data_IF_687493219390
#
_entry.id   IF_687493219390
#
_cell.length_a   1.000
_cell.length_b   1.000
_cell.length_c   1.000
_cell.angle_alpha   90.00
_cell.angle_beta   90.00
_cell.angle_gamma   90.00
#
_symmetry.space_group_name_H-M   'P 1'
#
loop_
_entity.id
_entity.type
_entity.pdbx_description
1 polymer ?
#
# COMPACT_ATOMS: atom_id res chain seq x y z
N UNK A 1 14.16 18.98 0.14
CA UNK A 1 12.98 18.73 0.11
C UNK A 1 12.69 17.31 0.98
N UNK A 2 12.20 15.79 0.96
CA UNK A 2 12.14 15.06 1.83
C UNK A 2 12.52 14.82 3.16
N UNK A 3 14.43 15.18 3.16
CA UNK A 3 14.53 15.39 5.01
C UNK A 3 13.69 16.29 5.74
N UNK A 4 13.43 17.40 5.20
CA UNK A 4 13.12 18.67 5.61
C UNK A 4 10.71 18.79 5.50
N UNK A 5 11.11 17.76 5.57
CA UNK A 5 9.23 17.46 5.07
C UNK A 5 9.15 18.61 4.21
N UNK A 6 9.47 19.09 3.61
CA UNK A 6 8.48 20.58 2.61
C UNK A 6 7.50 19.93 2.07
N UNK A 7 6.15 20.39 2.24
CA UNK A 7 4.97 19.99 1.08
C UNK A 7 5.53 20.25 -0.31
N UNK A 8 4.53 19.17 -1.28
CA UNK A 8 4.48 19.53 -2.45
C UNK A 8 4.12 21.08 -2.61
N UNK A 9 3.08 21.55 -1.96
CA UNK A 9 2.42 23.09 -2.30
C UNK A 9 3.77 23.78 -2.48
N UNK A 10 4.41 24.05 -1.02
CA UNK A 10 5.59 24.89 -0.87
C UNK A 10 6.99 24.97 -2.03
N UNK A 11 6.97 23.21 -2.14
CA UNK A 11 7.64 22.78 -3.22
C UNK A 11 7.55 23.30 -4.90
N UNK A 12 6.18 23.41 -5.35
CA UNK A 12 5.93 23.46 -6.11
C UNK A 12 5.88 25.01 -6.38
N UNK A 13 5.75 26.01 -5.74
CA UNK A 13 5.87 27.11 -5.34
C UNK A 13 7.00 28.06 -5.95
N UNK A 14 8.28 27.55 -4.89
CA UNK A 14 9.42 27.51 -4.88
C UNK A 14 9.99 26.80 -6.35
N UNK A 15 9.53 26.03 -7.28
CA UNK A 15 9.80 25.73 -8.44
C UNK A 15 9.52 27.05 -9.78
N UNK A 16 8.25 27.61 -9.29
CA UNK A 16 7.56 28.88 -10.32
C UNK A 16 8.48 29.83 -10.12
N UNK A 17 9.47 29.65 -8.98
CA UNK A 17 10.38 30.76 -8.81
C UNK A 17 11.44 30.71 -9.47
N UNK A 18 12.13 29.31 -9.35
CA UNK A 18 13.05 28.87 -9.93
C UNK A 18 13.25 28.80 -11.59
N UNK A 19 12.47 28.35 -11.44
CA UNK A 19 12.11 28.07 -13.40
C UNK A 19 12.87 29.08 -14.55
N UNK A 20 12.07 30.26 -14.03
CA UNK A 20 12.59 31.36 -14.92
C UNK A 20 14.40 31.24 -15.44
N UNK A 21 15.00 30.75 -14.13
CA UNK A 21 16.12 30.91 -14.07
C UNK A 21 17.07 29.73 -14.77
N UNK A 22 16.03 28.84 -14.41
CA UNK A 22 16.40 26.92 -14.93
C UNK A 22 15.18 26.28 -15.40
N UNK A 23 15.37 26.69 -16.73
CA UNK A 23 14.13 26.05 -17.41
C UNK A 23 14.11 24.60 -17.37
N UNK A 24 15.32 23.83 -17.47
CA UNK A 24 15.29 22.58 -17.19
C UNK A 24 14.51 21.77 -15.85
N UNK A 25 14.50 22.83 -14.55
CA UNK A 25 13.60 22.59 -13.27
C UNK A 25 12.15 22.08 -13.67
N UNK A 26 11.61 21.07 -13.30
CA UNK A 26 10.09 20.91 -13.64
C UNK A 26 9.54 21.89 -12.73
N UNK A 27 8.02 22.11 -13.00
CA UNK A 27 7.33 22.64 -12.17
C UNK A 27 6.80 22.38 -11.00
N UNK A 28 6.50 20.87 -11.29
CA UNK A 28 5.94 20.25 -10.43
C UNK A 28 6.63 19.32 -9.27
N UNK A 29 6.49 19.14 -8.16
CA UNK A 29 6.97 18.38 -7.03
C UNK A 29 7.39 17.04 -7.45
N UNK A 30 6.55 16.44 -8.13
CA UNK A 30 6.12 15.34 -8.34
C UNK A 30 6.99 14.74 -9.13
N UNK A 31 7.38 15.43 -10.20
CA UNK A 31 7.89 15.54 -11.67
C UNK A 31 9.67 15.92 -10.78
N UNK A 32 10.01 16.70 -9.94
CA UNK A 32 10.96 17.37 -9.17
C UNK A 32 11.42 15.94 -8.73
N UNK A 33 10.37 15.25 -7.69
CA UNK A 33 10.81 13.78 -7.03
C UNK A 33 10.96 12.57 -7.83
N UNK A 34 10.89 12.99 -8.82
CA UNK A 34 11.05 11.35 -9.77
C UNK A 34 10.11 10.17 -9.00
N UNK A 35 8.91 10.83 -8.73
CA UNK A 35 7.36 10.18 -8.31
C UNK A 35 6.98 9.15 -9.53
N UNK A 36 6.75 7.95 -9.28
CA UNK A 36 7.05 6.98 -10.02
C UNK A 36 5.16 6.99 -10.85
N UNK A 37 5.53 7.08 -12.56
CA UNK A 37 4.38 7.21 -12.84
C UNK A 37 3.81 6.24 -13.76
N UNK A 38 4.22 5.08 -14.15
CA UNK A 38 4.00 3.90 -14.55
C UNK A 38 4.54 2.73 -13.61
N UNK A 39 3.02 2.11 -13.20
CA UNK A 39 3.49 0.37 -12.52
C UNK A 39 2.81 0.00 -13.49
N UNK A 40 3.80 -1.52 -13.43
CA UNK A 40 3.04 -2.61 -13.66
C UNK A 40 1.69 -3.25 -13.03
N UNK A 41 0.37 -2.69 -13.62
CA UNK A 41 -0.62 -3.46 -12.55
C UNK A 41 -0.95 -4.36 -13.66
N UNK A 42 -1.82 -5.19 -12.73
CA UNK A 42 -2.48 -6.08 -13.60
C UNK A 42 -3.74 -5.48 -13.81
N UNK A 43 -4.47 -6.23 -15.32
CA UNK A 43 -5.38 -5.77 -15.96
C UNK A 43 -6.85 -7.14 -15.23
N UNK A 44 -7.70 -6.18 -14.52
CA UNK A 44 -8.84 -7.48 -13.50
C UNK A 44 -10.16 -6.31 -14.58
N UNK A 45 -10.94 -7.16 -14.93
CA UNK A 45 -12.01 -5.95 -15.65
C UNK A 45 -12.95 -6.00 -14.73
N UNK A 46 -13.69 -4.99 -15.03
CA UNK A 46 -13.05 -3.22 -15.75
C UNK A 46 -12.34 -2.32 -15.19
N UNK A 47 -11.12 -2.90 -14.29
CA UNK A 47 -10.13 -2.32 -13.48
C UNK A 47 -9.20 -2.94 -13.99
N UNK A 48 -8.37 -2.11 -12.89
CA UNK A 48 -6.89 -3.08 -12.14
C UNK A 48 -6.14 -2.83 -11.50
N UNK A 49 -5.44 -3.75 -11.14
CA UNK A 49 -5.36 -4.47 -9.75
C UNK A 49 -3.72 -4.28 -9.62
N UNK A 50 -2.92 -3.49 -8.50
CA UNK A 50 -1.14 -3.50 -7.74
C UNK A 50 -1.20 -4.20 -7.09
N UNK A 51 -0.07 -5.04 -6.93
CA UNK A 51 0.20 -5.79 -5.51
C UNK A 51 1.74 -5.27 -5.55
N UNK A 52 1.33 -4.62 -3.99
CA UNK A 52 2.71 -4.18 -2.90
C UNK A 52 3.41 -5.04 -2.72
N UNK A 53 2.63 -6.42 -1.71
CA UNK A 53 3.18 -7.45 -0.71
C UNK A 53 3.07 -7.53 0.36
N UNK A 54 2.39 -8.36 1.38
CA UNK A 54 2.35 -8.58 2.33
C UNK A 54 3.94 -8.71 3.30
N UNK A 55 5.33 -9.20 2.56
CA UNK A 55 6.18 -8.92 3.25
C UNK A 55 6.68 -7.01 2.98
N UNK A 56 6.30 -6.28 2.20
CA UNK A 56 6.11 -5.18 2.30
C UNK A 56 5.88 -4.20 2.82
N UNK A 57 4.83 -4.75 3.22
CA UNK A 57 3.80 -4.15 4.23
C UNK A 57 4.48 -4.35 5.50
N UNK A 58 4.39 -5.59 5.74
CA UNK A 58 5.05 -6.21 7.47
C UNK A 58 6.35 -5.22 7.39
N UNK A 59 7.15 -5.42 6.45
CA UNK A 59 9.01 -4.81 6.60
C UNK A 59 8.71 -3.15 7.01
N UNK A 60 7.29 -2.84 6.27
CA UNK A 60 7.44 -1.30 6.67
C UNK A 60 6.99 -1.23 8.01
N UNK A 61 5.82 -1.67 8.23
CA UNK A 61 5.06 -1.09 9.11
C UNK A 61 6.22 -1.63 10.90
N UNK A 62 7.18 -2.91 10.50
CA UNK A 62 8.00 -3.26 11.20
C UNK A 62 9.17 -2.54 12.20
N UNK A 63 9.61 -1.63 10.70
CA UNK A 63 10.43 -0.18 10.95
C UNK A 63 9.65 1.03 12.16
N UNK A 64 8.18 0.98 11.23
CA UNK A 64 7.75 1.92 12.39
C UNK A 64 7.58 1.75 13.79
N UNK A 65 7.52 0.43 13.96
CA UNK A 65 7.22 -0.26 15.65
C UNK A 65 8.08 -0.91 16.01
N UNK A 66 9.62 -0.62 16.00
CA UNK A 66 10.70 -1.28 16.02
C UNK A 66 10.42 -2.42 17.23
N UNK A 67 9.83 -1.30 18.51
CA UNK A 67 10.09 -1.81 19.64
C UNK A 67 9.15 -3.18 20.05
N UNK A 68 7.91 -3.60 19.21
CA UNK A 68 6.71 -4.46 18.69
C UNK A 68 7.48 -6.06 18.84
N UNK A 69 8.49 -5.66 17.75
CA UNK A 69 9.27 -6.97 17.17
C UNK A 69 10.59 -7.10 18.34
N UNK A 70 10.70 -6.63 19.23
CA UNK A 70 12.21 -7.28 20.26
C UNK A 70 11.59 -8.88 20.77
N UNK A 71 10.24 -9.13 21.09
CA UNK A 71 10.09 -10.00 21.92
C UNK A 71 8.50 -10.88 21.26
N UNK A 72 8.44 -10.70 19.46
CA UNK A 72 7.59 -11.38 18.66
C UNK A 72 8.23 -12.67 18.49
N UNK A 73 7.55 -13.77 18.84
CA UNK A 73 7.92 -15.03 18.07
C UNK A 73 7.02 -15.74 16.96
N UNK A 74 6.02 -14.99 16.47
CA UNK A 74 5.46 -15.09 15.70
C UNK A 74 4.83 -13.62 14.87
N UNK A 75 5.03 -13.42 13.96
CA UNK A 75 4.40 -12.25 13.18
C UNK A 75 2.63 -12.85 12.82
N UNK A 76 1.74 -11.87 13.39
CA UNK A 76 0.55 -11.77 13.14
C UNK A 76 -0.22 -11.02 12.56
N UNK A 77 -0.86 -10.44 11.78
CA UNK A 77 -1.50 -10.13 10.54
C UNK A 77 -2.93 -10.09 11.09
N UNK A 78 -3.46 -8.86 10.77
CA UNK A 78 -5.23 -8.40 10.89
C UNK A 78 -4.89 -8.24 9.30
N UNK A 79 -5.95 -8.52 8.55
CA UNK A 79 -6.49 -8.30 7.23
C UNK A 79 -7.87 -7.20 7.10
N UNK A 80 -7.98 -6.43 6.48
CA UNK A 80 -8.90 -5.95 6.05
C UNK A 80 -9.40 -5.40 4.45
N UNK A 81 -9.99 -5.80 4.02
CA UNK A 81 -10.85 -5.74 2.26
C UNK A 81 -12.27 -4.49 2.69
N UNK A 82 -12.15 -3.27 1.83
CA UNK A 82 -13.59 -2.84 2.13
C UNK A 82 -13.22 -1.80 0.71
N UNK A 83 -14.35 -1.59 0.20
CA UNK A 83 -14.62 -1.00 -0.90
C UNK A 83 -14.39 0.62 -0.84
N UNK A 84 -14.05 1.97 -1.42
CA UNK A 84 -14.05 3.00 -1.04
C UNK A 84 -14.44 3.87 -1.85
N UNK A 85 -15.10 4.34 -2.55
CA UNK A 85 -15.03 5.39 -3.25
C UNK A 85 -14.44 6.49 -3.39
N UNK A 86 -13.67 6.57 -4.77
CA UNK A 86 -12.76 7.67 -4.91
C UNK A 86 -13.19 9.27 -4.98
N UNK A 87 -14.35 9.22 -5.80
CA UNK A 87 -14.61 10.25 -6.08
C UNK A 87 -16.41 10.17 -6.06
N UNK A 88 -17.21 11.43 -5.68
CA UNK A 88 -18.65 11.54 -5.88
C UNK A 88 -19.05 11.62 -6.84
N UNK A 89 -18.45 12.18 -8.61
CA UNK A 89 -19.18 12.84 -9.82
C UNK A 89 -18.52 11.27 -10.59
N UNK A 90 -17.06 10.72 -9.94
CA UNK A 90 -17.04 9.61 -11.53
C UNK A 90 -17.26 8.35 -11.16
N UNK A 91 -17.57 8.17 -10.20
CA UNK A 91 -18.03 6.26 -9.97
C UNK A 91 -16.90 5.96 -9.81
N UNK A 92 -15.16 6.36 -9.82
CA UNK A 92 -14.14 5.61 -9.51
C UNK A 92 -14.51 4.87 -8.10
N UNK A 93 -13.66 4.06 -8.15
CA UNK A 93 -13.94 2.86 -7.04
C UNK A 93 -12.54 2.68 -6.56
N UNK A 94 -12.26 2.02 -5.39
CA UNK A 94 -10.47 1.66 -4.74
C UNK A 94 -11.20 0.54 -4.04
N UNK A 95 -10.52 -0.86 -3.80
CA UNK A 95 -10.75 -1.92 -3.25
C UNK A 95 -9.05 -2.28 -2.47
N UNK A 96 -8.71 -1.47 -1.46
CA UNK A 96 -7.40 -2.00 -0.96
C UNK A 96 -7.66 -3.03 0.00
N UNK A 97 -6.75 -3.83 -0.38
CA UNK A 97 -6.51 -5.04 0.80
C UNK A 97 -4.91 -4.34 1.51
N UNK A 98 -5.67 -3.99 2.82
CA UNK A 98 -4.93 -3.47 3.94
C UNK A 98 -4.60 -4.46 5.20
N UNK A 99 -3.12 -4.11 5.42
CA UNK A 99 -2.57 -4.98 6.34
C UNK A 99 -2.11 -3.87 7.99
N UNK A 100 -2.63 -4.68 9.19
CA UNK A 100 -1.78 -3.77 10.21
C UNK A 100 -1.42 -5.57 11.49
N UNK A 101 -0.52 -5.07 11.79
CA UNK A 101 0.00 -5.82 13.13
C UNK A 101 -1.06 -6.00 13.51
N UNK A 102 -1.07 -7.57 14.22
CA UNK A 102 -2.05 -7.81 15.43
C UNK A 102 -2.42 -7.10 16.49
N UNK A 103 -0.66 -6.78 16.90
CA UNK A 103 -0.69 -6.07 18.14
C UNK A 103 -0.35 -4.44 18.17
N UNK A 104 -0.89 -3.89 16.71
CA UNK A 104 -0.58 -2.27 16.78
C UNK A 104 -2.01 -2.30 15.01
N UNK A 105 -2.96 -1.84 15.71
CA UNK A 105 -4.05 -1.34 14.60
C UNK A 105 -4.04 0.35 14.01
N UNK A 106 -3.01 0.96 15.08
CA UNK A 106 -2.94 2.30 15.02
C UNK A 106 -2.12 2.18 13.30
N UNK A 107 -1.31 1.40 12.59
CA UNK A 107 -0.63 1.33 11.96
C UNK A 107 -0.87 0.53 10.63
N UNK A 108 -1.20 1.12 9.85
CA UNK A 108 -2.00 0.11 8.68
C UNK A 108 -0.99 0.71 6.85
N UNK A 109 -0.77 -0.64 6.33
CA UNK A 109 -0.06 -0.83 5.44
C UNK A 109 -1.33 -1.60 3.85
N UNK A 110 -0.68 -1.17 2.71
CA UNK A 110 -1.64 -1.39 1.90
C UNK A 110 -0.85 -2.80 0.87
N UNK A 111 -1.30 -4.01 0.76
CA UNK A 111 -0.91 -4.98 0.53
C UNK A 111 -1.65 -4.97 -1.04
N UNK A 112 -2.50 -4.70 -1.43
CA UNK A 112 -3.18 -4.38 -2.73
C UNK A 112 -4.14 -3.67 -3.03
N UNK A 113 -4.14 -2.84 -4.49
CA UNK A 113 -5.15 -2.26 -4.46
C UNK A 113 -5.82 -2.49 -5.83
N UNK A 114 -7.07 -3.02 -5.86
CA UNK A 114 -7.59 -2.70 -7.26
C UNK A 114 -8.46 -1.21 -7.34
N UNK A 115 -8.57 -0.98 -8.16
CA UNK A 115 -9.20 0.48 -9.01
C UNK A 115 -9.97 0.19 -10.63
N UNK A 116 -11.23 0.79 -10.07
CA UNK A 116 -11.86 0.77 -11.41
C UNK A 116 -13.10 1.60 -11.18
N UNK A 117 -14.07 1.42 -12.22
CA UNK A 117 -15.00 2.34 -12.38
C UNK A 117 -16.42 1.38 -11.60
N UNK A 118 -16.32 0.31 -11.66
CA UNK A 118 -17.34 -0.58 -11.79
C UNK A 118 -16.44 -1.75 -9.97
N UNK A 119 -17.32 -2.80 -9.67
CA UNK A 119 -16.47 -3.88 -8.64
C UNK A 119 -15.72 -4.86 -9.58
N UNK A 120 -14.77 -6.07 -9.35
CA UNK A 120 -14.16 -6.56 -10.10
C UNK A 120 -15.21 -7.42 -10.06
N UNK A 121 -15.42 -7.66 -11.79
CA UNK A 121 -15.85 -9.34 -11.94
C UNK A 121 -16.11 -10.58 -11.39
N UNK A 122 -14.87 -10.35 -11.34
CA UNK A 122 -14.06 -11.75 -10.37
C UNK A 122 -13.22 -11.44 -9.28
N UNK A 123 -14.11 -11.21 -8.29
CA UNK A 123 -13.25 -10.72 -7.04
C UNK A 123 -11.86 -11.90 -6.75
N UNK A 124 -11.85 -13.20 -7.09
CA UNK A 124 -10.84 -14.28 -6.95
C UNK A 124 -9.92 -13.76 -7.82
N UNK A 125 -9.56 -13.48 -9.16
CA UNK A 125 -8.76 -12.42 -9.96
C UNK A 125 -7.71 -11.17 -9.15
N UNK A 126 -8.84 -10.73 -8.65
CA UNK A 126 -8.37 -9.34 -7.82
C UNK A 126 -7.46 -9.74 -6.20
N UNK A 127 -7.84 -10.81 -5.98
CA UNK A 127 -7.28 -11.68 -4.53
C UNK A 127 -6.32 -12.97 -5.04
N UNK A 128 -6.04 -13.33 -6.31
CA UNK A 128 -5.47 -14.06 -6.39
C UNK A 128 -3.84 -13.75 -6.28
N UNK A 129 -3.11 -12.91 -6.44
CA UNK A 129 -1.98 -12.37 -5.89
C UNK A 129 -1.73 -12.70 -4.24
N UNK A 130 -2.44 -12.15 -3.57
CA UNK A 130 -2.52 -11.89 -2.29
C UNK A 130 -2.82 -13.06 -1.54
N UNK A 131 -3.30 -14.23 -2.15
CA UNK A 131 -3.66 -15.32 -1.50
C UNK A 131 -2.09 -16.65 -2.11
N UNK A 132 -2.00 -16.26 -3.11
CA UNK A 132 -0.52 -16.74 -3.52
C UNK A 132 0.47 -16.44 -2.70
N UNK A 133 0.76 -15.23 -2.18
CA UNK A 133 1.47 -14.62 -1.24
C UNK A 133 1.57 -14.98 -0.08
N UNK A 134 0.29 -15.23 0.55
CA UNK A 134 -0.30 -15.44 1.99
C UNK A 134 -0.03 -16.55 2.20
N UNK A 135 -0.27 -17.65 1.14
CA UNK A 135 0.13 -19.44 1.24
C UNK A 135 1.53 -19.36 1.41
N UNK A 136 2.07 -18.86 0.69
CA UNK A 136 3.68 -19.03 0.69
C UNK A 136 4.19 -18.51 1.77
N UNK A 137 4.34 -17.33 2.74
CA UNK A 137 4.52 -17.04 3.78
C UNK A 137 3.97 -17.46 5.10
N UNK A 138 2.89 -18.02 4.78
CA UNK A 138 2.02 -19.31 5.96
C UNK A 138 3.03 -20.26 6.33
N UNK A 139 3.49 -20.79 5.31
CA UNK A 139 4.00 -22.24 4.84
C UNK A 139 6.16 -22.07 5.07
N UNK A 140 6.75 -20.63 4.51
CA UNK A 140 7.86 -20.78 4.72
C UNK A 140 8.28 -19.67 5.76
N UNK A 141 7.19 -18.64 6.23
CA UNK A 141 7.79 -17.52 7.25
C UNK A 141 7.63 -16.70 6.50
N UNK A 142 7.91 -15.10 7.11
CA UNK A 142 7.83 -14.28 6.84
C UNK A 142 9.56 -13.41 6.96
N UNK A 143 10.07 -12.62 5.88
CA UNK A 143 11.64 -11.75 6.53
C UNK A 143 11.54 -10.72 6.91
N UNK A 144 11.71 -10.22 7.93
CA UNK A 144 12.00 -9.01 9.18
C UNK A 144 13.04 -9.21 9.35
N UNK A 145 13.52 -7.60 8.74
CA UNK A 145 15.01 -7.19 9.62
C UNK A 145 16.34 -8.53 9.24
N UNK A 146 15.86 -9.53 8.26
CA UNK A 146 17.01 -10.62 8.01
C UNK A 146 17.02 -11.61 8.34
N UNK A 147 15.54 -11.45 9.13
CA UNK A 147 15.42 -12.11 10.33
C UNK A 147 14.17 -13.25 9.91
N UNK A 148 13.77 -14.90 9.96
CA UNK A 148 12.91 -15.65 9.03
C UNK A 148 11.36 -15.98 10.77
N UNK A 149 10.69 -14.97 10.64
CA UNK A 149 9.52 -15.40 11.45
C UNK A 149 8.35 -16.23 10.85
N UNK A 150 7.93 -17.61 11.64
CA UNK A 150 6.36 -18.01 11.69
C UNK A 150 5.65 -16.90 11.58
N UNK A 151 4.95 -16.83 10.07
CA UNK A 151 3.96 -16.10 10.03
C UNK A 151 2.14 -16.50 9.91
N UNK A 152 1.50 -15.86 10.51
CA UNK A 152 0.04 -15.64 10.02
C UNK A 152 -0.95 -14.91 10.48
N UNK A 153 -2.24 -15.00 9.84
CA UNK A 153 -2.86 -14.06 9.37
C UNK A 153 -4.44 -14.77 10.55
N UNK A 154 -4.07 -14.09 11.67
CA UNK A 154 -4.52 -14.42 12.64
C UNK A 154 -6.44 -13.37 13.05
N UNK A 155 -6.86 -12.78 12.01
CA UNK A 155 -8.34 -12.10 11.48
C UNK A 155 -8.85 -11.64 10.14
N UNK A 156 -9.23 -11.87 9.39
CA UNK A 156 -9.98 -11.02 8.90
C UNK A 156 -11.12 -9.88 9.19
N UNK A 157 -11.40 -8.22 9.01
CA UNK A 157 -11.89 -7.50 10.09
C UNK A 157 -12.60 -6.97 8.32
N UNK A 158 -14.05 -7.47 8.88
CA UNK A 158 -15.18 -7.53 7.60
C UNK A 158 -15.93 -6.29 8.38
N UNK A 159 -16.78 -5.47 7.69
CA UNK A 159 -17.80 -4.42 8.01
C UNK A 159 -19.17 -5.41 7.76
N UNK A 160 -20.33 -5.15 8.76
CA UNK A 160 -21.17 -5.63 9.01
C UNK A 160 -22.23 -6.24 7.54
N UNK A 161 -22.70 -6.80 6.95
CA UNK A 161 -23.36 -6.36 5.51
C UNK A 161 -24.70 -5.46 5.84
N UNK A 162 -24.43 -4.70 4.91
CA UNK A 162 -25.55 -3.33 4.95
C UNK A 162 -26.73 -4.01 4.38
#
# INVERSE_FOLDING_TARGET
>A
AIRNRITHVVLNELMSYIKPKYPEVPRDACSLLGTMRKVNAEDIEPGRYYHFGINHCVEKLAKTSQYLLKNLQVIEIAINIDGLPLSKSSGSQVYPILCSLFNNYNDVGIIGIYYGYEKPRDANKSLQSFVKEAQHLITHGITVNGMIYPFKIKVFICDIPA
#
